data_IF_462185758195
#
_entry.id   IF_462185758195
#
_cell.length_a   1.000
_cell.length_b   1.000
_cell.length_c   1.000
_cell.angle_alpha   90.00
_cell.angle_beta   90.00
_cell.angle_gamma   90.00
#
_symmetry.space_group_name_H-M   'P 1'
#
loop_
_entity.id
_entity.type
_entity.pdbx_description
1 polymer ?
#
# COMPACT_ATOMS: atom_id res chain seq x y z
N UNK A 1 29.85 -12.81 28.99
CA UNK A 1 28.17 -13.00 28.63
C UNK A 1 27.25 -12.39 29.91
N UNK A 2 27.70 -12.55 31.34
CA UNK A 2 27.01 -12.07 31.95
C UNK A 2 27.22 -10.60 31.77
N UNK A 3 27.87 -9.44 31.24
CA UNK A 3 28.05 -8.23 31.35
C UNK A 3 26.90 -7.30 30.09
N UNK A 4 27.15 -8.28 29.14
CA UNK A 4 26.07 -7.82 28.19
C UNK A 4 24.49 -8.15 27.82
N UNK A 5 24.07 -8.85 29.30
CA UNK A 5 22.69 -9.30 29.20
C UNK A 5 22.27 -8.51 30.14
N UNK A 6 23.44 -7.94 31.42
CA UNK A 6 22.73 -6.09 32.05
C UNK A 6 22.67 -5.15 31.45
N UNK A 7 23.51 -4.72 29.87
CA UNK A 7 23.20 -3.87 29.15
C UNK A 7 22.05 -3.75 27.99
N UNK A 8 21.66 -5.27 27.72
CA UNK A 8 20.55 -5.54 26.76
C UNK A 8 19.84 -6.45 27.31
N UNK A 9 18.72 -6.28 27.80
CA UNK A 9 17.51 -7.06 27.96
C UNK A 9 17.38 -7.76 27.28
N UNK A 10 16.89 -9.01 27.20
CA UNK A 10 16.99 -10.32 26.53
C UNK A 10 15.62 -9.95 25.69
N UNK A 11 15.62 -10.18 24.37
CA UNK A 11 15.17 -9.98 23.15
C UNK A 11 14.23 -10.99 22.81
N UNK A 12 13.24 -10.78 24.11
CA UNK A 12 12.42 -11.82 23.50
C UNK A 12 11.15 -11.18 23.45
N UNK A 13 10.51 -11.86 22.04
CA UNK A 13 8.95 -10.87 21.61
C UNK A 13 8.05 -11.42 22.37
N UNK A 14 7.96 -12.26 23.46
CA UNK A 14 7.00 -12.07 24.14
C UNK A 14 7.01 -11.22 25.47
N UNK A 15 8.16 -10.74 25.68
CA UNK A 15 7.32 -10.14 26.69
C UNK A 15 7.94 -8.53 26.88
N UNK A 16 7.69 -8.30 25.14
CA UNK A 16 8.04 -6.44 24.84
C UNK A 16 6.58 -5.72 25.30
N UNK A 17 6.69 -4.67 25.80
CA UNK A 17 5.48 -4.13 26.48
C UNK A 17 4.61 -3.41 24.96
N UNK A 18 3.05 -3.79 25.14
CA UNK A 18 2.60 -3.58 24.30
C UNK A 18 1.81 -2.04 24.62
N UNK A 19 1.74 -1.28 23.09
CA UNK A 19 1.03 0.22 23.34
C UNK A 19 -0.03 -0.03 22.68
N UNK A 20 -1.11 1.26 22.63
CA UNK A 20 -1.70 1.58 21.97
C UNK A 20 -1.86 1.95 20.47
N UNK A 21 -2.80 0.76 19.38
CA UNK A 21 -2.56 0.57 17.97
C UNK A 21 -2.91 2.11 17.47
N UNK A 22 -3.66 2.99 18.19
CA UNK A 22 -3.78 4.40 17.65
C UNK A 22 -3.00 5.20 17.31
N UNK A 23 -1.67 4.94 18.14
CA UNK A 23 -0.84 6.32 18.01
C UNK A 23 0.13 5.45 16.41
N UNK A 24 0.09 4.36 16.07
CA UNK A 24 0.45 3.77 14.94
C UNK A 24 -0.24 4.14 13.90
N UNK A 25 -1.52 3.98 14.12
CA UNK A 25 -2.59 4.43 12.99
C UNK A 25 -2.34 5.71 12.54
N UNK A 26 -2.32 6.87 13.58
CA UNK A 26 -2.07 8.59 13.22
C UNK A 26 -0.61 7.96 12.43
N UNK A 27 0.70 7.54 12.82
CA UNK A 27 1.73 7.68 12.38
C UNK A 27 1.71 7.09 10.75
N UNK A 28 0.99 5.83 10.04
CA UNK A 28 0.22 5.77 9.14
C UNK A 28 -0.51 6.42 7.75
N UNK A 29 -1.30 7.20 8.67
CA UNK A 29 -1.93 7.92 8.33
C UNK A 29 -1.64 9.24 7.16
N UNK A 30 -0.42 10.36 8.26
CA UNK A 30 0.86 10.78 7.97
C UNK A 30 1.67 10.36 6.84
N UNK A 31 2.15 9.29 6.94
CA UNK A 31 2.29 8.33 5.49
C UNK A 31 2.18 8.56 4.38
N UNK A 32 0.63 8.04 4.58
CA UNK A 32 -0.24 7.68 3.15
C UNK A 32 0.04 9.37 2.64
N UNK A 33 -1.37 10.31 3.39
CA UNK A 33 -0.76 11.75 3.27
C UNK A 33 0.04 12.34 2.25
N UNK A 34 0.73 12.00 3.00
CA UNK A 34 2.55 12.48 2.24
C UNK A 34 2.96 11.70 1.17
N UNK A 35 2.78 10.75 1.11
CA UNK A 35 3.34 9.79 -0.04
C UNK A 35 2.15 10.50 -1.15
N UNK A 36 0.53 10.50 -0.95
CA UNK A 36 -0.21 11.06 -1.99
C UNK A 36 -0.25 12.50 -2.44
N UNK A 37 0.38 13.49 -1.96
CA UNK A 37 0.83 14.66 -2.09
C UNK A 37 1.89 14.76 -3.05
N UNK A 38 2.89 13.90 -2.97
CA UNK A 38 4.30 14.13 -3.68
C UNK A 38 3.59 13.42 -4.78
N UNK A 39 2.89 12.72 -5.13
CA UNK A 39 2.30 12.40 -6.91
C UNK A 39 1.72 13.58 -7.68
N UNK A 40 1.53 14.62 -7.37
CA UNK A 40 1.14 15.75 -7.73
C UNK A 40 2.54 16.61 -8.10
N UNK A 41 3.77 16.32 -7.67
CA UNK A 41 4.92 17.17 -8.05
C UNK A 41 5.38 16.40 -9.37
N UNK A 42 5.36 15.01 -9.58
CA UNK A 42 4.98 14.14 -11.00
C UNK A 42 4.58 14.99 -12.27
N UNK A 43 3.22 15.96 -11.98
CA UNK A 43 2.76 16.17 -13.22
C UNK A 43 3.85 17.87 -13.72
N UNK A 44 4.68 17.32 -14.39
CA UNK A 44 5.54 18.06 -14.48
C UNK A 44 4.67 19.34 -16.05
N UNK A 45 4.69 21.17 -15.77
CA UNK A 45 4.79 21.41 -17.29
C UNK A 45 5.22 21.71 -18.00
N UNK A 46 4.73 20.90 -19.06
CA UNK A 46 5.28 20.81 -20.66
C UNK A 46 6.18 21.97 -21.00
N UNK A 47 7.44 21.51 -21.63
CA UNK A 47 8.22 22.73 -22.40
C UNK A 47 7.93 23.20 -23.73
N UNK A 48 7.78 24.21 -24.05
CA UNK A 48 6.37 24.34 -24.90
C UNK A 48 7.14 25.92 -25.84
N UNK A 49 7.43 26.07 -26.61
CA UNK A 49 7.50 27.75 -27.38
C UNK A 49 5.89 28.51 -27.04
N UNK A 50 6.80 30.09 -26.89
CA UNK A 50 5.07 30.85 -26.88
C UNK A 50 4.02 30.39 -27.55
N UNK A 51 3.15 30.68 -27.27
CA UNK A 51 1.65 30.53 -27.67
C UNK A 51 1.08 28.93 -27.96
N UNK A 52 1.87 27.88 -27.66
CA UNK A 52 1.68 26.45 -27.90
C UNK A 52 1.04 25.69 -26.42
N UNK A 53 1.29 26.38 -25.25
CA UNK A 53 1.23 25.59 -24.25
C UNK A 53 0.03 24.66 -23.95
N UNK A 54 -1.22 25.12 -24.70
CA UNK A 54 -2.70 25.01 -24.44
C UNK A 54 -2.96 23.42 -24.94
N UNK A 55 -2.28 23.47 -26.29
CA UNK A 55 -2.15 21.97 -26.71
C UNK A 55 -1.30 21.12 -26.24
N UNK A 56 0.07 21.24 -25.51
CA UNK A 56 1.03 20.76 -25.18
C UNK A 56 0.16 19.97 -23.47
N UNK A 57 -0.54 21.30 -23.02
CA UNK A 57 -1.29 20.45 -21.86
C UNK A 57 -2.65 19.27 -22.47
N UNK A 58 -2.97 19.12 -23.26
CA UNK A 58 -4.17 18.24 -23.66
C UNK A 58 -3.47 16.98 -24.35
N UNK A 59 -2.10 17.41 -24.82
CA UNK A 59 -1.27 16.53 -25.35
C UNK A 59 -0.64 15.42 -24.00
N UNK A 60 -0.61 15.91 -22.57
CA UNK A 60 -0.16 15.13 -21.64
C UNK A 60 -1.31 14.66 -21.05
N UNK A 61 -2.70 14.21 -21.36
CA UNK A 61 -3.59 13.57 -20.96
C UNK A 61 -3.30 12.16 -20.64
N UNK A 62 -2.75 11.23 -21.00
CA UNK A 62 -2.13 10.17 -20.09
C UNK A 62 -1.27 10.21 -19.00
N UNK A 63 -0.71 11.28 -18.93
CA UNK A 63 0.06 11.49 -17.62
C UNK A 63 -0.53 12.00 -16.89
N UNK A 64 -2.07 12.65 -17.31
CA UNK A 64 -3.15 12.68 -15.66
C UNK A 64 -3.34 11.84 -15.29
N UNK A 65 -3.91 10.51 -16.63
CA UNK A 65 -4.36 9.01 -16.08
C UNK A 65 -3.21 8.37 -15.30
N UNK A 66 -2.03 8.25 -15.48
CA UNK A 66 -1.32 7.80 -14.40
C UNK A 66 -1.38 8.65 -12.96
N UNK A 67 -1.39 9.95 -13.19
CA UNK A 67 -1.27 10.67 -11.91
C UNK A 67 -2.87 10.26 -11.36
N UNK A 68 -4.14 10.28 -12.05
CA UNK A 68 -5.42 10.12 -11.13
C UNK A 68 -5.23 8.09 -10.42
N UNK A 69 -4.78 7.30 -11.55
CA UNK A 69 -4.25 5.89 -10.81
C UNK A 69 -3.70 6.09 -9.77
N UNK A 70 -2.27 6.65 -10.04
CA UNK A 70 -1.34 6.69 -8.18
C UNK A 70 -2.27 7.28 -7.05
N UNK A 71 -3.12 8.17 -7.49
CA UNK A 71 -3.76 8.81 -6.26
C UNK A 71 -4.67 7.93 -5.71
N UNK A 72 -5.74 7.36 -6.25
CA UNK A 72 -6.55 6.35 -6.25
C UNK A 72 -5.77 4.95 -5.71
N UNK A 73 -4.28 4.69 -5.97
CA UNK A 73 -3.71 3.57 -4.94
C UNK A 73 -3.05 3.94 -3.96
N UNK A 74 -3.13 5.21 -3.49
CA UNK A 74 -2.33 5.60 -2.27
C UNK A 74 -3.99 5.77 -1.34
N UNK A 75 -5.54 6.32 -1.94
CA UNK A 75 -6.63 6.11 -1.43
C UNK A 75 -7.15 4.59 -0.91
N UNK A 76 -6.83 3.44 -1.94
CA UNK A 76 -6.80 2.69 -1.69
C UNK A 76 -6.13 1.57 -0.91
N UNK A 77 -4.94 2.09 -0.53
CA UNK A 77 -3.89 1.39 0.49
C UNK A 77 -4.24 1.85 1.89
N UNK A 78 -4.77 3.39 1.74
CA UNK A 78 -5.07 3.78 2.68
C UNK A 78 -6.33 3.39 3.68
N UNK A 79 -7.46 3.51 3.11
CA UNK A 79 -8.78 2.42 3.61
C UNK A 79 -8.34 1.21 3.68
N UNK A 80 -7.61 0.35 3.21
CA UNK A 80 -7.08 -0.95 3.20
C UNK A 80 -6.87 -0.66 4.89
N UNK A 81 -5.68 -0.16 5.12
CA UNK A 81 -4.75 -0.08 6.72
C UNK A 81 -5.45 -0.10 7.42
N UNK A 82 -6.70 1.39 6.91
CA UNK A 82 -7.33 1.85 8.30
C UNK A 82 -8.86 0.27 8.52
N UNK A 83 -9.08 -0.20 7.36
CA UNK A 83 -9.86 -1.46 7.38
C UNK A 83 -9.25 -2.71 8.53
N UNK A 84 -8.26 -2.77 8.05
CA UNK A 84 -7.14 -3.69 9.04
C UNK A 84 -6.67 -3.49 10.74
N UNK A 85 -6.83 -1.83 10.48
CA UNK A 85 -5.77 -1.08 11.91
C UNK A 85 -7.23 -1.10 12.95
N UNK A 86 -8.66 -0.82 12.53
CA UNK A 86 -9.98 -1.03 13.07
C UNK A 86 -9.71 -1.91 13.88
N UNK A 87 -9.37 -3.38 13.38
CA UNK A 87 -9.24 -4.94 14.32
C UNK A 87 -8.37 -4.88 15.23
N UNK A 88 -7.06 -3.64 15.45
CA UNK A 88 -6.06 -4.35 16.46
C UNK A 88 -6.35 -3.14 17.24
N UNK A 89 -5.88 -3.63 19.26
CA UNK A 89 -6.03 -2.78 19.64
C UNK A 89 -4.39 -2.44 20.20
N UNK A 90 -3.36 -3.45 20.54
CA UNK A 90 -2.42 -3.38 20.76
C UNK A 90 -0.84 -3.82 20.09
N UNK A 91 -0.24 -2.95 19.61
CA UNK A 91 0.95 -3.50 18.89
C UNK A 91 2.26 -3.80 19.96
N UNK A 92 3.14 -4.81 19.80
CA UNK A 92 4.29 -4.66 20.15
C UNK A 92 5.53 -3.72 19.48
N UNK A 93 6.54 -3.47 20.02
CA UNK A 93 7.85 -3.45 18.82
C UNK A 93 7.93 -3.80 17.68
N UNK A 94 7.62 -5.62 17.90
CA UNK A 94 8.10 -6.25 16.52
C UNK A 94 6.89 -5.76 15.48
N UNK A 95 5.58 -5.84 15.96
CA UNK A 95 4.32 -5.33 15.03
C UNK A 95 4.86 -4.49 14.10
N UNK A 96 5.20 -3.32 14.94
CA UNK A 96 5.17 -2.01 14.36
C UNK A 96 6.59 -1.93 13.70
N UNK A 97 7.91 -2.40 14.04
CA UNK A 97 8.33 -2.46 13.10
C UNK A 97 8.18 -3.66 11.41
N UNK A 98 7.59 -4.59 11.67
CA UNK A 98 7.44 -5.29 10.23
C UNK A 98 6.44 -4.34 9.35
N UNK A 99 5.61 -3.65 10.22
CA UNK A 99 4.47 -2.69 10.05
C UNK A 99 5.25 -1.50 9.31
N UNK A 100 6.21 -0.98 9.64
CA UNK A 100 7.36 0.14 8.86
C UNK A 100 7.97 -0.45 8.48
N UNK A 101 8.04 -1.58 8.11
CA UNK A 101 8.98 -2.38 6.87
C UNK A 101 8.32 -1.97 5.97
N UNK A 102 6.78 -2.87 5.84
CA UNK A 102 6.37 -3.26 5.02
C UNK A 102 5.97 -1.70 4.54
N UNK A 103 5.22 -0.71 5.36
CA UNK A 103 4.90 0.71 5.00
C UNK A 103 6.34 1.60 3.55
N UNK A 104 7.77 1.18 4.52
CA UNK A 104 9.00 1.70 3.57
C UNK A 104 8.53 1.50 1.84
N UNK A 105 8.35 -0.22 1.56
CA UNK A 105 7.88 -0.50 0.48
C UNK A 105 6.85 0.05 -0.32
N UNK A 106 5.75 0.23 0.72
CA UNK A 106 4.47 0.91 0.25
C UNK A 106 4.81 2.48 -0.39
N UNK A 107 5.30 3.25 0.13
CA UNK A 107 5.07 4.64 0.05
C UNK A 107 6.35 5.12 -0.91
N UNK A 108 6.98 4.00 -1.80
CA UNK A 108 7.77 4.26 -2.91
C UNK A 108 6.30 4.16 -4.15
N UNK A 109 5.05 3.70 -3.85
CA UNK A 109 4.31 3.81 -5.03
C UNK A 109 4.26 5.03 -5.77
N UNK A 110 4.62 5.99 -5.24
CA UNK A 110 4.75 8.00 -5.85
C UNK A 110 5.60 7.41 -7.33
N UNK A 111 6.75 6.92 -6.55
CA UNK A 111 7.88 7.07 -7.32
C UNK A 111 7.61 5.75 -8.59
N UNK A 112 6.93 4.63 -8.29
CA UNK A 112 6.90 3.58 -9.60
C UNK A 112 5.10 4.57 -10.72
N UNK A 113 4.86 5.46 -9.80
CA UNK A 113 3.88 6.06 -10.66
C UNK A 113 4.05 7.27 -11.78
N UNK A 114 5.62 8.43 -11.47
CA UNK A 114 6.29 8.73 -11.70
C UNK A 114 7.05 8.33 -12.87
N UNK A 115 7.96 6.72 -12.71
CA UNK A 115 8.10 5.78 -13.85
C UNK A 115 7.58 5.45 -14.51
N UNK A 116 5.99 5.30 -14.43
CA UNK A 116 5.08 4.77 -15.40
C UNK A 116 4.47 6.53 -16.19
N UNK A 117 4.63 7.04 -15.80
CA UNK A 117 4.29 8.44 -16.13
C UNK A 117 5.14 8.68 -17.40
N UNK A 118 6.16 9.10 -17.00
CA UNK A 118 7.67 9.50 -18.03
C UNK A 118 7.56 8.17 -19.06
N UNK A 119 7.07 7.04 -18.80
CA UNK A 119 7.67 5.84 -19.80
C UNK A 119 5.84 5.84 -20.94
N UNK A 120 5.08 6.42 -20.17
CA UNK A 120 3.55 6.32 -20.76
C UNK A 120 3.84 6.38 -22.29
N UNK A 121 4.66 6.53 -22.79
CA UNK A 121 4.86 6.82 -24.62
C UNK A 121 5.76 5.97 -24.92
N UNK A 122 6.02 4.91 -24.27
CA UNK A 122 7.07 3.72 -24.67
C UNK A 122 6.45 2.44 -23.98
N UNK A 123 5.97 1.75 -24.85
CA UNK A 123 5.81 0.49 -24.37
C UNK A 123 6.47 -0.41 -23.79
N UNK A 124 7.71 -0.54 -23.77
CA UNK A 124 8.63 -1.44 -23.33
C UNK A 124 8.79 -0.40 -21.87
N UNK A 125 9.46 0.45 -21.69
CA UNK A 125 9.33 0.97 -20.58
C UNK A 125 8.34 1.27 -19.92
N UNK A 126 7.07 1.13 -20.48
CA UNK A 126 5.72 1.84 -19.73
C UNK A 126 5.83 -0.29 -19.16
N UNK A 127 5.88 -0.74 -19.71
CA UNK A 127 6.12 -2.36 -18.71
C UNK A 127 7.16 -2.55 -17.94
N UNK A 128 8.25 -2.09 -18.20
CA UNK A 128 9.51 -1.85 -16.80
C UNK A 128 8.64 -1.22 -15.43
N UNK A 129 8.04 0.21 -16.12
CA UNK A 129 7.43 0.42 -15.08
C UNK A 129 6.32 -0.30 -14.21
N UNK A 130 5.46 -0.99 -14.85
CA UNK A 130 4.55 -2.19 -14.26
C UNK A 130 5.02 -2.82 -13.50
N UNK A 131 6.16 -3.60 -13.77
CA UNK A 131 7.03 -4.59 -13.13
C UNK A 131 7.61 -4.05 -12.00
N UNK A 132 7.91 -2.67 -11.66
CA UNK A 132 8.34 -2.28 -10.68
C UNK A 132 7.30 -2.05 -9.56
N UNK A 133 5.97 -1.37 -10.09
CA UNK A 133 5.19 -1.22 -9.56
C UNK A 133 4.51 -2.37 -8.75
N UNK A 134 4.58 -3.68 -9.33
CA UNK A 134 3.85 -4.77 -9.07
C UNK A 134 4.75 -5.24 -7.91
N UNK A 135 6.42 -5.18 -8.04
CA UNK A 135 7.28 -5.74 -7.06
C UNK A 135 7.15 -5.16 -6.31
N UNK A 136 7.18 -3.49 -6.03
CA UNK A 136 6.70 -2.22 -4.72
C UNK A 136 5.41 -2.72 -4.25
N UNK A 137 4.54 -3.04 -4.82
CA UNK A 137 3.27 -3.25 -4.15
C UNK A 137 3.07 -5.02 -3.12
N UNK A 138 4.14 -6.00 -4.07
CA UNK A 138 4.08 -7.44 -3.49
C UNK A 138 5.14 -7.58 -2.56
N UNK A 139 5.70 -6.86 -2.56
CA UNK A 139 6.92 -6.72 -1.25
C UNK A 139 5.88 -5.69 0.03
N UNK A 140 5.31 -5.21 -0.76
CA UNK A 140 4.61 -4.49 0.62
C UNK A 140 3.60 -5.72 1.45
N UNK A 141 2.70 -6.21 -0.13
CA UNK A 141 2.23 -7.39 0.65
C UNK A 141 2.34 -8.42 1.75
N UNK A 142 3.86 -9.04 1.08
CA UNK A 142 4.62 -10.08 1.50
C UNK A 142 5.01 -9.40 3.51
N UNK A 143 5.14 -8.07 3.51
CA UNK A 143 5.10 -7.74 4.72
C UNK A 143 4.44 -7.64 5.55
N UNK A 144 2.95 -6.83 4.83
CA UNK A 144 1.73 -7.38 5.14
C UNK A 144 1.16 -8.78 5.69
N UNK A 145 1.23 -9.47 5.11
CA UNK A 145 0.88 -10.94 5.61
C UNK A 145 1.95 -11.71 6.64
N UNK A 146 3.09 -11.78 6.66
CA UNK A 146 3.83 -11.72 7.72
C UNK A 146 3.58 -10.82 9.08
N UNK A 147 3.64 -9.60 8.63
CA UNK A 147 2.87 -8.64 9.97
C UNK A 147 1.39 -9.40 10.74
N UNK A 148 0.72 -9.85 9.82
CA UNK A 148 -0.18 -10.49 10.01
C UNK A 148 0.02 -11.63 10.82
N UNK A 149 0.26 -13.09 10.06
CA UNK A 149 0.66 -13.97 11.08
C UNK A 149 1.17 -13.78 12.02
N UNK A 150 1.76 -13.11 12.72
CA UNK A 150 2.87 -12.55 13.58
C UNK A 150 1.53 -12.03 14.73
N UNK A 151 1.12 -10.61 14.24
CA UNK A 151 -0.31 -10.61 15.03
C UNK A 151 -1.30 -11.35 15.63
N UNK A 152 -1.74 -12.49 14.80
CA UNK A 152 -2.82 -13.61 14.87
C UNK A 152 -1.87 -14.65 15.88
N UNK A 153 -0.56 -15.12 15.79
CA UNK A 153 -0.22 -15.89 16.95
C UNK A 153 -0.18 -14.95 18.48
N UNK A 154 0.08 -13.68 18.29
CA UNK A 154 0.17 -13.01 19.52
C UNK A 154 -1.69 -12.51 19.90
N UNK A 155 -2.49 -12.55 19.58
CA UNK A 155 -4.14 -12.49 19.72
C UNK A 155 -3.66 -10.80 20.21
N UNK A 156 -3.39 -9.89 19.33
CA UNK A 156 -3.17 -8.49 19.84
C UNK A 156 -4.56 -7.85 18.85
N UNK A 157 -5.48 -8.31 18.90
CA UNK A 157 -6.82 -7.92 18.36
C UNK A 157 -7.86 -7.15 19.73
N UNK A 158 -9.01 -6.33 19.02
CA UNK A 158 -9.93 -5.67 20.06
C UNK A 158 -10.89 -7.29 20.61
N UNK A 159 -11.06 -7.09 21.64
CA UNK A 159 -12.02 -8.25 22.25
C UNK A 159 -13.25 -7.69 21.40
N UNK A 160 -14.10 -8.56 21.77
CA UNK A 160 -15.58 -8.76 21.25
C UNK A 160 -15.50 -9.16 19.34
N UNK A 161 -14.50 -9.04 18.78
CA UNK A 161 -14.46 -9.09 17.44
C UNK A 161 -14.66 -10.95 16.92
N UNK A 162 -15.94 -11.16 16.03
CA UNK A 162 -15.78 -12.68 15.98
C UNK A 162 -14.98 -13.18 15.06
N UNK A 163 -14.26 -14.67 14.77
CA UNK A 163 -13.05 -14.85 14.49
C UNK A 163 -13.54 -14.85 12.88
N UNK A 164 -14.41 -15.23 12.27
CA UNK A 164 -15.21 -15.08 11.19
C UNK A 164 -14.97 -13.87 10.54
N UNK A 165 -15.86 -12.63 11.24
CA UNK A 165 -15.66 -11.48 10.33
C UNK A 165 -14.15 -11.14 10.36
N UNK A 166 -13.32 -11.36 11.41
CA UNK A 166 -12.15 -11.08 11.15
C UNK A 166 -11.00 -11.55 10.02
N UNK A 167 -11.39 -12.62 9.75
CA UNK A 167 -10.69 -13.57 8.59
C UNK A 167 -11.56 -13.48 6.88
N UNK A 168 -13.33 -12.53 7.06
CA UNK A 168 -13.18 -11.94 5.67
C UNK A 168 -12.60 -11.08 5.69
N UNK A 169 -12.28 -10.05 6.39
CA UNK A 169 -12.43 -9.01 6.20
C UNK A 169 -10.58 -8.78 5.52
N UNK A 170 -10.40 -9.71 6.34
CA UNK A 170 -8.32 -9.85 5.90
C UNK A 170 -8.47 -10.83 4.71
N UNK A 171 -9.20 -12.14 4.34
CA UNK A 171 -9.51 -12.03 3.07
C UNK A 171 -9.39 -11.41 2.07
N UNK A 172 -10.98 -10.37 1.70
CA UNK A 172 -11.41 -9.12 1.20
C UNK A 172 -10.36 -8.61 0.72
N UNK A 173 -9.15 -7.98 2.19
CA UNK A 173 -7.74 -7.10 1.92
C UNK A 173 -6.91 -7.57 0.94
N UNK A 174 -6.06 -9.00 1.69
CA UNK A 174 -5.23 -9.80 0.75
C UNK A 174 -5.66 -10.16 -0.88
N UNK A 175 -6.84 -10.69 -1.18
CA UNK A 175 -7.30 -11.09 -2.44
C UNK A 175 -7.39 -9.69 -3.41
N UNK A 176 -7.73 -8.38 -3.22
CA UNK A 176 -7.59 -7.27 -4.01
C UNK A 176 -5.86 -7.07 -4.31
N UNK A 177 -4.87 -7.17 -3.24
CA UNK A 177 -3.48 -6.92 -3.25
C UNK A 177 -3.10 -8.21 -3.59
N UNK A 178 -3.36 -9.01 -4.05
CA UNK A 178 -2.75 -10.19 -5.22
C UNK A 178 -2.43 -9.68 -6.10
N UNK A 179 -3.56 -8.78 -6.99
CA UNK A 179 -3.61 -8.77 -8.45
C UNK A 179 -2.23 -7.76 -9.24
N UNK A 180 -1.14 -7.28 -8.69
CA UNK A 180 -0.10 -6.61 -8.86
C UNK A 180 0.80 -8.56 -9.15
N UNK A 181 0.89 -8.98 -8.01
CA UNK A 181 1.43 -10.44 -8.62
C UNK A 181 0.90 -10.80 -9.79
N UNK A 182 -0.47 -10.78 -10.23
CA UNK A 182 -1.14 -11.08 -11.46
C UNK A 182 -0.50 -10.47 -12.68
N UNK A 183 -0.95 -9.02 -12.28
CA UNK A 183 0.08 -7.90 -13.28
C UNK A 183 1.57 -8.31 -13.52
N UNK A 184 2.52 -8.51 -12.70
CA UNK A 184 4.03 -9.10 -12.84
C UNK A 184 3.69 -10.26 -14.12
N UNK A 185 2.93 -11.10 -13.37
CA UNK A 185 2.90 -12.14 -14.51
C UNK A 185 2.74 -11.97 -15.88
N UNK A 186 1.85 -11.33 -15.98
CA UNK A 186 0.93 -10.94 -17.34
C UNK A 186 2.13 -9.71 -17.80
N UNK A 187 2.54 -9.15 -17.32
CA UNK A 187 3.23 -8.53 -18.08
C UNK A 187 4.58 -9.12 -19.02
N UNK A 188 5.16 -10.76 -18.49
CA UNK A 188 5.53 -10.93 -19.76
C UNK A 188 5.04 -11.62 -21.04
N UNK A 189 3.37 -11.85 -20.91
CA UNK A 189 2.72 -11.93 -21.91
C UNK A 189 1.83 -10.75 -22.84
N UNK A 190 1.17 -9.85 -22.08
CA UNK A 190 0.35 -9.45 -22.79
C UNK A 190 0.62 -7.89 -22.99
N UNK A 191 2.14 -7.66 -22.41
CA UNK A 191 2.98 -6.10 -22.82
C UNK A 191 1.73 -4.97 -21.53
N UNK A 192 1.96 -3.74 -22.23
CA UNK A 192 0.97 -2.65 -21.27
C UNK A 192 -0.16 -3.26 -20.67
N UNK A 193 -1.00 -4.50 -21.82
CA UNK A 193 -2.60 -4.65 -21.16
C UNK A 193 -2.48 -5.11 -19.00
N UNK A 194 -0.88 -5.79 -19.56
CA UNK A 194 -0.69 -5.98 -17.84
C UNK A 194 -1.38 -5.23 -17.05
N UNK A 195 -1.52 -3.89 -16.86
CA UNK A 195 -1.86 -2.83 -16.00
C UNK A 195 -2.94 -3.17 -15.56
N UNK A 196 -3.89 -4.01 -16.18
CA UNK A 196 -5.38 -4.32 -16.04
C UNK A 196 -5.58 -4.54 -14.51
N UNK A 197 -5.10 -5.74 -14.26
CA UNK A 197 -5.11 -6.24 -12.90
C UNK A 197 -4.77 -5.19 -11.82
N UNK A 198 -3.89 -4.00 -11.79
CA UNK A 198 -3.83 -3.05 -11.04
C UNK A 198 -4.64 -2.09 -11.09
N UNK A 199 -4.89 -1.56 -12.18
CA UNK A 199 -6.40 -0.88 -12.41
C UNK A 199 -7.95 -1.14 -11.62
N UNK A 200 -7.96 -2.70 -12.22
CA UNK A 200 -8.81 -3.35 -11.47
C UNK A 200 -9.06 -3.38 -9.71
N UNK A 201 -7.65 -3.25 -9.53
CA UNK A 201 -7.10 -3.28 -7.51
C UNK A 201 -7.64 -2.01 -6.98
N UNK A 202 -7.41 -0.89 -7.92
CA UNK A 202 -7.22 0.69 -7.61
C UNK A 202 -9.26 0.76 -7.62
N UNK A 203 -9.88 0.81 -8.39
CA UNK A 203 -11.21 0.63 -8.94
C UNK A 203 -11.79 -0.51 -7.36
N UNK A 204 -11.53 -1.55 -7.11
CA UNK A 204 -11.96 -2.53 -6.09
C UNK A 204 -11.60 -1.72 -4.51
N UNK A 205 -10.52 -1.32 -4.44
CA UNK A 205 -9.94 -0.47 -3.10
C UNK A 205 -10.71 0.26 -2.44
N UNK A 206 -11.63 1.54 -3.76
CA UNK A 206 -12.63 2.23 -3.69
C UNK A 206 -13.95 1.59 -3.34
N UNK A 207 -14.23 0.41 -3.24
CA UNK A 207 -15.73 0.31 -3.09
C UNK A 207 -15.47 0.09 -1.13
N UNK A 208 -17.09 0.36 -0.85
CA UNK A 208 -17.00 -0.23 0.78
C UNK A 208 -16.88 -1.34 0.94
N UNK A 209 -16.04 -2.46 1.12
CA UNK A 209 -15.89 -3.42 1.99
C UNK A 209 -16.63 -3.42 3.34
N UNK A 210 -17.82 -4.05 3.50
CA UNK A 210 -18.58 -3.59 4.66
C UNK A 210 -17.91 -3.83 6.12
N UNK A 211 -17.49 -3.32 6.74
CA UNK A 211 -16.51 -3.74 7.87
C UNK A 211 -18.02 -4.44 8.77
N UNK A 212 -17.22 -5.62 9.45
CA UNK A 212 -18.18 -6.52 10.48
C UNK A 212 -18.27 -5.58 11.63
N UNK A 213 -19.60 -4.83 11.76
CA UNK A 213 -20.34 -4.15 12.54
C UNK A 213 -20.55 -3.18 12.54
N UNK A 214 -21.12 -2.42 11.24
CA UNK A 214 -22.25 -1.68 10.97
C UNK A 214 -23.62 -2.29 11.04
N UNK A 215 -23.51 -3.79 11.18
CA UNK A 215 -24.88 -4.22 11.04
C UNK A 215 -25.76 -4.06 12.96
N UNK A 216 -24.78 -3.81 13.92
CA UNK A 216 -25.13 -3.71 15.55
C UNK A 216 -25.01 -2.30 15.82
N UNK A 217 -24.92 -1.40 15.18
CA UNK A 217 -24.77 0.14 15.76
C UNK A 217 -26.73 0.84 15.68
#
# INVERSE_FOLDING_TARGET
MHLLNRLLPPLRPSAQPTFAWSRVEAFIDGLYAIAATLLVLELKPPRTAPGHLGHALLDQWPIYLVYALGFIQMIGGWAASRRLGSMLARADHYVVLMTMVALMSFVLTPFTFAVLSDAVHDRHDFVSGIRLLSLVLGASLIGLAGNMTYIRRRGYFREGLPTEAFERAYLASVTVWVLPLLALGLSYVVGPWAITPIVVMSVLSLLPFDLPGDAAL
#
